data_IF_277640121642
#
_entry.id   IF_277640121642
#
_cell.length_a   1.000
_cell.length_b   1.000
_cell.length_c   1.000
_cell.angle_alpha   90.00
_cell.angle_beta   90.00
_cell.angle_gamma   90.00
#
_symmetry.space_group_name_H-M   'P 1'
#
loop_
_entity.id
_entity.type
_entity.pdbx_description
1 polymer ?
#
# COMPACT_ATOMS: atom_id res chain seq x y z
N UNK A 1 0.98 3.12 7.85
CA UNK A 1 0.58 1.62 8.02
C UNK A 1 -0.45 1.73 8.89
N UNK A 2 -0.96 1.66 9.59
CA UNK A 2 -1.86 1.84 10.33
C UNK A 2 -3.79 2.35 9.68
N UNK A 3 -3.38 3.90 9.25
CA UNK A 3 -3.97 4.49 8.69
C UNK A 3 -4.48 3.56 7.31
N UNK A 4 -3.95 3.22 6.32
CA UNK A 4 -3.84 2.53 5.59
C UNK A 4 -4.61 1.50 5.74
N UNK A 5 -4.09 0.20 6.60
CA UNK A 5 -5.32 -0.47 6.96
C UNK A 5 -6.66 -0.47 7.67
N UNK A 6 -6.83 0.60 7.93
CA UNK A 6 -8.03 1.07 8.88
C UNK A 6 -8.87 1.94 8.05
N UNK A 7 -7.97 1.94 6.30
CA UNK A 7 -8.83 2.90 5.74
C UNK A 7 -9.13 4.41 5.99
N UNK A 8 -8.93 5.15 6.68
CA UNK A 8 -8.56 6.21 7.18
C UNK A 8 -8.46 7.23 5.94
N UNK A 9 -8.93 7.28 4.63
CA UNK A 9 -8.39 8.06 3.66
C UNK A 9 -8.09 8.95 3.56
N UNK A 10 -8.91 9.86 4.71
CA UNK A 10 -8.67 11.69 5.12
C UNK A 10 -7.04 11.69 5.72
N UNK A 11 -6.47 10.67 6.01
CA UNK A 11 -5.50 10.71 7.10
C UNK A 11 -4.35 10.40 6.08
N UNK A 12 -4.53 9.38 5.34
CA UNK A 12 -3.41 9.49 4.47
C UNK A 12 -2.84 10.38 4.33
N UNK A 13 -3.20 11.43 3.44
CA UNK A 13 -2.78 12.71 2.87
C UNK A 13 -1.82 13.46 3.41
N UNK A 14 -2.65 13.74 5.18
CA UNK A 14 -2.26 14.50 6.34
C UNK A 14 -0.65 13.97 6.49
N UNK A 15 -0.69 12.62 6.54
CA UNK A 15 0.67 12.15 6.90
C UNK A 15 2.08 12.62 6.36
N UNK A 16 1.23 12.51 4.78
CA UNK A 16 2.69 12.83 3.77
C UNK A 16 3.09 14.53 3.99
N UNK A 17 2.36 15.39 5.12
CA UNK A 17 2.96 16.37 4.96
C UNK A 17 3.88 16.17 6.04
N UNK A 18 4.24 15.02 7.01
CA UNK A 18 5.47 14.97 7.87
C UNK A 18 6.43 14.22 6.61
N UNK A 19 7.96 15.33 6.82
CA UNK A 19 8.68 15.37 6.16
C UNK A 19 9.55 14.06 5.95
N UNK A 20 9.56 13.95 7.12
CA UNK A 20 10.41 12.05 7.88
C UNK A 20 9.21 10.83 7.54
N UNK A 21 8.49 11.30 6.45
CA UNK A 21 7.66 9.76 6.15
C UNK A 21 8.58 8.84 5.29
N UNK A 22 9.12 7.69 5.71
CA UNK A 22 9.06 6.65 4.81
C UNK A 22 8.02 6.02 4.72
N UNK A 23 7.08 5.78 2.98
CA UNK A 23 6.34 4.85 1.86
C UNK A 23 6.61 3.63 2.29
N UNK A 24 8.13 3.31 1.93
CA UNK A 24 8.45 2.07 1.64
C UNK A 24 8.92 1.34 2.64
N UNK A 25 8.57 1.88 4.21
CA UNK A 25 8.94 1.69 5.42
C UNK A 25 8.39 0.09 5.86
N UNK A 26 8.97 -0.64 5.82
CA UNK A 26 8.01 -2.08 6.29
C UNK A 26 8.03 -2.25 7.93
N UNK A 27 6.56 -2.40 8.71
CA UNK A 27 6.79 -3.08 9.61
C UNK A 27 7.49 -4.35 10.64
N UNK A 28 7.31 -4.38 11.54
CA UNK A 28 7.75 -5.85 12.07
C UNK A 28 7.73 -7.11 11.60
N UNK A 29 6.58 -7.18 10.55
CA UNK A 29 6.24 -8.49 9.93
C UNK A 29 6.56 -8.71 8.49
N UNK A 30 7.27 -7.27 8.33
CA UNK A 30 7.99 -6.99 6.23
C UNK A 30 6.89 -5.99 5.69
N UNK A 31 5.71 -5.48 6.18
CA UNK A 31 4.76 -4.97 5.65
C UNK A 31 4.51 -3.90 5.28
N UNK A 32 4.58 -3.19 4.00
CA UNK A 32 4.61 -1.55 3.95
C UNK A 32 3.19 -1.22 3.72
N UNK A 33 3.00 0.12 3.47
CA UNK A 33 1.85 0.95 3.47
C UNK A 33 0.94 0.75 2.05
N UNK A 34 1.79 0.38 1.44
CA UNK A 34 0.34 -0.34 0.24
C UNK A 34 0.33 -1.99 0.08
N UNK A 35 1.20 -2.16 1.16
CA UNK A 35 0.71 -4.19 1.60
C UNK A 35 -0.77 -4.03 1.95
N UNK A 36 -0.59 -2.97 2.97
CA UNK A 36 -1.40 -3.39 4.22
C UNK A 36 -2.95 -2.44 3.18
N UNK A 37 -3.03 -1.73 2.50
CA UNK A 37 -3.78 -1.30 2.06
C UNK A 37 -4.61 -1.82 0.88
N UNK A 38 -3.56 -2.58 -0.16
CA UNK A 38 -3.97 -3.55 -0.89
C UNK A 38 -4.51 -4.56 -0.15
N UNK A 39 -4.39 -5.40 0.94
CA UNK A 39 -4.91 -6.40 1.23
C UNK A 39 -6.17 -6.60 2.27
N UNK A 40 -6.34 -5.13 2.68
CA UNK A 40 -7.32 -4.60 3.13
C UNK A 40 -8.57 -4.54 2.63
N UNK A 41 -8.25 -4.10 1.01
CA UNK A 41 -8.87 -3.41 -0.06
C UNK A 41 -9.16 -2.24 0.03
N UNK A 42 -8.84 -1.30 0.32
CA UNK A 42 -8.78 0.25 0.16
C UNK A 42 -8.02 1.34 -0.91
N UNK A 43 -8.62 0.59 -1.68
CA UNK A 43 -8.35 1.11 -3.26
C UNK A 43 -8.42 2.43 -3.32
N UNK A 44 -8.91 3.55 -3.03
CA UNK A 44 -8.89 4.77 -2.71
C UNK A 44 -7.25 5.08 -2.61
N UNK A 45 -7.08 4.48 -1.42
CA UNK A 45 -5.39 4.97 -0.20
C UNK A 45 -4.03 4.02 -1.42
N UNK A 46 -4.70 2.97 -2.11
CA UNK A 46 -3.63 2.27 -3.19
C UNK A 46 -3.35 3.07 -4.07
N UNK A 47 -4.40 3.79 -5.12
CA UNK A 47 -4.24 4.78 -6.10
C UNK A 47 -3.78 6.27 -5.33
N UNK A 48 -4.11 6.59 -4.14
CA UNK A 48 -3.45 7.61 -3.74
C UNK A 48 -1.63 7.46 -3.37
N UNK A 49 -1.29 6.29 -3.00
CA UNK A 49 0.14 6.25 -2.35
C UNK A 49 0.45 6.00 -4.04
N UNK A 50 -0.08 5.16 -5.08
CA UNK A 50 0.75 5.08 -6.68
C UNK A 50 0.81 6.68 -7.29
N UNK A 51 -0.35 7.41 -7.20
CA UNK A 51 0.18 8.57 -7.59
C UNK A 51 1.09 9.49 -7.16
N UNK A 52 0.68 9.59 -5.98
CA UNK A 52 1.34 10.55 -5.37
C UNK A 52 2.98 10.23 -4.61
N UNK A 53 3.63 9.15 -4.55
CA UNK A 53 4.77 8.59 -3.71
C UNK A 53 5.56 8.20 -4.98
N UNK A 54 5.99 8.84 -5.82
CA UNK A 54 7.01 8.79 -7.03
C UNK A 54 8.34 7.33 -6.75
N UNK A 55 8.89 7.57 -5.70
CA UNK A 55 9.96 6.71 -4.86
C UNK A 55 9.21 4.95 -4.14
N UNK A 56 8.14 4.99 -4.76
CA UNK A 56 7.06 4.22 -4.28
C UNK A 56 7.69 2.53 -4.52
N UNK A 57 8.07 1.80 -3.83
CA UNK A 57 8.24 0.27 -4.77
C UNK A 57 6.80 -0.72 -3.98
N UNK A 58 6.39 -0.55 -5.45
CA UNK A 58 5.32 -1.56 -5.63
C UNK A 58 6.10 -3.24 -5.68
N UNK A 59 6.69 -3.18 -5.98
CA UNK A 59 7.55 -4.82 -5.88
C UNK A 59 8.47 -5.53 -4.66
N UNK A 60 8.24 -4.12 -3.50
CA UNK A 60 8.92 -5.16 -2.10
C UNK A 60 8.35 -6.09 -2.37
N UNK A 61 8.92 -6.94 -0.96
CA UNK A 61 8.24 -7.94 -0.59
C UNK A 61 8.45 -8.57 1.00
N UNK A 62 7.45 -8.98 1.63
CA UNK A 62 7.58 -9.62 2.82
C UNK A 62 8.06 -10.90 3.14
N UNK A 63 8.73 -10.95 4.57
CA UNK A 63 9.77 -12.18 4.38
C UNK A 63 9.26 -13.34 3.86
N UNK A 64 7.60 -13.62 3.48
CA UNK A 64 7.08 -14.54 2.82
C UNK A 64 7.26 -14.63 1.78
N UNK A 65 7.66 -13.70 1.07
CA UNK A 65 8.04 -13.31 -0.59
C UNK A 65 7.05 -12.81 -1.11
N UNK A 66 5.86 -12.29 -0.14
CA UNK A 66 5.04 -11.41 -0.95
C UNK A 66 4.70 -10.24 -1.26
N UNK A 67 4.00 -9.87 -2.18
CA UNK A 67 4.03 -8.41 -2.82
C UNK A 67 2.46 -7.82 -2.50
N UNK A 68 2.03 -6.34 -2.58
CA UNK A 68 0.82 -5.67 -2.69
C UNK A 68 0.23 -7.07 -3.64
N UNK A 69 0.42 -6.55 -4.44
CA UNK A 69 -0.35 -7.36 -5.66
C UNK A 69 -0.90 -9.12 -5.18
N UNK A 70 0.23 -9.53 -4.64
CA UNK A 70 0.09 -10.79 -4.11
C UNK A 70 -1.38 -10.96 -2.89
N UNK A 71 -1.08 -9.98 -2.11
CA UNK A 71 -1.59 -9.78 -1.06
C UNK A 71 -3.10 -9.41 -1.44
N UNK A 72 -3.42 -8.63 -1.99
CA UNK A 72 -4.70 -7.85 -2.63
C UNK A 72 -5.42 -9.41 -3.59
N UNK A 73 -4.51 -10.08 -4.34
CA UNK A 73 -5.04 -11.28 -5.27
C UNK A 73 -5.62 -12.68 -3.67
N UNK A 74 -4.77 -12.69 -3.14
CA UNK A 74 -5.30 -13.46 -1.69
C UNK A 74 -6.22 -13.22 -1.38
N UNK A 75 -6.43 -12.14 -1.10
CA UNK A 75 -8.12 -11.84 -0.73
C UNK A 75 -8.88 -11.41 -1.59
N UNK A 76 -9.19 -11.63 -2.71
CA UNK A 76 -9.81 -11.04 -3.19
C UNK A 76 -10.53 -9.70 -3.85
N UNK A 77 -9.34 -8.65 -3.75
CA UNK A 77 -9.48 -7.32 -3.98
C UNK A 77 -9.02 -6.98 -4.96
N UNK A 78 -10.41 -7.24 -5.86
CA UNK A 78 -10.08 -6.95 -7.64
C UNK A 78 -9.88 -5.20 -8.00
N UNK A 79 -10.49 -4.41 -6.94
CA UNK A 79 -10.56 -3.17 -7.71
C UNK A 79 -8.73 -2.97 -7.51
N UNK A 80 -8.42 -3.32 -6.30
CA UNK A 80 -6.48 -3.01 -5.78
C UNK A 80 -5.65 -4.17 -6.70
N UNK A 81 -6.20 -5.09 -7.15
CA UNK A 81 -5.30 -5.96 -8.28
C UNK A 81 -5.22 -5.19 -9.36
N UNK A 82 -6.26 -4.74 -10.02
CA UNK A 82 -6.29 -3.97 -11.14
C UNK A 82 -5.39 -2.64 -11.25
N UNK A 83 -5.87 -2.05 -10.13
CA UNK A 83 -4.78 -0.68 -10.23
C UNK A 83 -3.42 -1.12 -9.80
N UNK A 84 -2.97 -2.10 -9.46
CA UNK A 84 -1.77 -2.73 -8.68
C UNK A 84 -0.58 -3.31 -10.46
N UNK A 85 -2.00 -4.11 -11.03
CA UNK A 85 -1.69 -4.29 -12.45
C UNK A 85 -1.32 -3.64 -13.21
N UNK A 86 -1.63 -2.10 -13.06
CA UNK A 86 -1.69 -1.11 -14.50
C UNK A 86 -0.69 -0.19 -13.84
N UNK A 87 0.14 -0.54 -12.54
CA UNK A 87 1.70 0.73 -12.07
C UNK A 87 2.89 -0.43 -12.08
N UNK A 88 2.60 -1.56 -12.49
CA UNK A 88 3.75 -2.34 -12.90
C UNK A 88 3.50 -2.17 -14.69
#
# INVERSE_FOLDING_TARGET
>A
MVACVKGFVDIVPLLRKCPYINVNQQDNDGNTALMMAAQAGHITIVNYLLNYYPALEVDQRDPRGLTALMKAAVQGREDCVTALLLAG
#
